data_IF_942787141340
#
_entry.id   IF_942787141340
#
_cell.length_a   1.000
_cell.length_b   1.000
_cell.length_c   1.000
_cell.angle_alpha   90.00
_cell.angle_beta   90.00
_cell.angle_gamma   90.00
#
_symmetry.space_group_name_H-M   'P 1'
#
loop_
_entity.id
_entity.type
_entity.pdbx_description
1 polymer ?
#
# COMPACT_ATOMS: atom_id res chain seq x y z
N UNK A 1 -10.04 -18.77 -15.83
CA UNK A 1 -8.79 -17.79 -15.34
C UNK A 1 -9.42 -16.53 -14.95
N UNK A 2 -9.99 -16.37 -13.80
CA UNK A 2 -10.75 -14.97 -13.49
C UNK A 2 -10.12 -14.05 -12.77
N UNK A 3 -10.33 -12.88 -13.43
CA UNK A 3 -9.82 -11.61 -12.85
C UNK A 3 -9.60 -11.26 -11.22
N UNK A 4 -8.60 -11.30 -10.36
CA UNK A 4 -8.64 -10.90 -9.00
C UNK A 4 -9.88 -10.24 -8.46
N UNK A 5 -10.56 -10.11 -7.61
CA UNK A 5 -11.50 -9.36 -7.14
C UNK A 5 -11.35 -8.92 -5.58
N UNK A 6 -10.65 -7.68 -5.09
CA UNK A 6 -9.77 -7.29 -4.09
C UNK A 6 -11.15 -6.43 -3.15
N UNK A 7 -11.66 -6.69 -1.92
CA UNK A 7 -12.51 -5.96 -1.27
C UNK A 7 -11.29 -5.44 0.00
N UNK A 8 -11.22 -4.00 -0.16
CA UNK A 8 -10.52 -3.32 0.94
C UNK A 8 -11.47 -2.92 2.07
N UNK A 9 -11.89 -3.53 3.51
CA UNK A 9 -12.22 -2.59 4.49
C UNK A 9 -11.68 -2.19 5.06
N UNK A 10 -10.49 -1.84 5.37
CA UNK A 10 -9.81 -0.91 5.94
C UNK A 10 -8.77 -0.17 5.58
N UNK A 11 -8.89 0.92 4.62
CA UNK A 11 -8.12 1.25 3.63
C UNK A 11 -6.91 2.01 4.15
N UNK A 12 -6.42 1.50 4.93
CA UNK A 12 -4.76 2.40 5.39
C UNK A 12 -3.89 2.43 4.12
N UNK A 13 -2.77 3.47 4.53
CA UNK A 13 -1.83 3.42 3.28
C UNK A 13 -0.84 2.14 2.98
N UNK A 14 -0.59 1.38 4.62
CA UNK A 14 -0.26 0.25 4.00
C UNK A 14 -0.78 -1.16 3.47
N UNK A 15 -1.99 -1.16 4.16
CA UNK A 15 -3.35 -1.96 3.49
C UNK A 15 -3.20 -1.80 2.01
N UNK A 16 -3.50 -0.36 1.16
CA UNK A 16 -3.77 -0.25 0.08
C UNK A 16 -2.20 -0.66 -0.79
N UNK A 17 -1.16 0.61 -0.58
CA UNK A 17 0.31 0.16 -1.22
C UNK A 17 0.81 -0.46 -0.69
N UNK A 18 0.80 -1.24 0.33
CA UNK A 18 1.57 -2.08 0.65
C UNK A 18 2.61 -1.67 1.87
N UNK A 19 3.58 -2.06 2.35
CA UNK A 19 4.90 -1.87 3.50
C UNK A 19 6.26 -2.39 3.33
N UNK A 20 7.25 -1.81 4.32
CA UNK A 20 8.73 -2.68 3.90
C UNK A 20 9.02 -2.79 5.78
N UNK A 21 8.92 -3.79 5.89
CA UNK A 21 8.58 -4.59 7.36
C UNK A 21 10.17 -4.30 7.66
N UNK A 22 10.29 -3.81 9.12
CA UNK A 22 11.78 -4.07 10.03
C UNK A 22 11.85 -4.90 10.69
N UNK A 23 13.09 -6.24 10.85
CA UNK A 23 13.05 -7.18 12.20
C UNK A 23 14.04 -6.50 12.85
N UNK A 24 14.16 -6.71 14.17
CA UNK A 24 15.35 -6.31 14.89
C UNK A 24 16.23 -7.76 15.31
N UNK A 25 16.98 -7.19 14.56
CA UNK A 25 18.09 -8.68 15.18
C UNK A 25 19.54 -8.02 15.96
N UNK A 26 19.69 -8.51 17.03
CA UNK A 26 21.00 -7.85 17.58
C UNK A 26 20.48 -6.53 18.04
N UNK A 27 19.51 -5.71 17.97
CA UNK A 27 19.18 -4.27 18.28
C UNK A 27 19.61 -3.29 17.07
N UNK A 28 19.88 -3.91 15.78
CA UNK A 28 19.74 -3.24 14.76
C UNK A 28 18.77 -3.65 13.69
N UNK A 29 17.84 -2.26 13.14
CA UNK A 29 16.82 -2.89 12.29
C UNK A 29 17.18 -2.71 10.98
N UNK A 30 16.87 -4.53 10.44
CA UNK A 30 17.33 -5.02 9.43
C UNK A 30 16.02 -5.05 8.26
N UNK A 31 16.57 -5.19 7.12
CA UNK A 31 15.31 -5.06 5.96
C UNK A 31 16.07 -5.85 4.96
N UNK A 32 15.41 -6.35 4.00
CA UNK A 32 15.62 -7.11 2.93
C UNK A 32 14.90 -7.29 2.12
N UNK A 33 14.60 -7.13 0.92
CA UNK A 33 13.71 -7.74 -0.40
C UNK A 33 12.47 -8.56 -0.26
N UNK A 34 12.65 -9.68 0.52
CA UNK A 34 11.94 -10.56 1.19
C UNK A 34 10.78 -9.56 2.15
N UNK A 35 11.17 -8.65 2.87
CA UNK A 35 10.44 -7.90 3.72
C UNK A 35 9.19 -6.99 3.19
N UNK A 36 9.32 -6.80 2.04
CA UNK A 36 8.09 -6.06 1.66
C UNK A 36 6.99 -6.76 1.22
N UNK A 37 6.02 -6.04 2.12
CA UNK A 37 4.12 -6.64 1.99
C UNK A 37 3.40 -6.24 1.17
N UNK A 38 3.16 -6.77 0.25
CA UNK A 38 2.18 -6.60 -1.11
C UNK A 38 1.11 -5.84 -0.40
N UNK A 39 0.47 -4.75 -0.30
CA UNK A 39 -0.95 -4.22 -0.48
C UNK A 39 -1.76 -4.39 -1.43
N UNK A 40 -3.19 -3.95 -1.37
CA UNK A 40 -3.88 -4.59 -2.02
C UNK A 40 -4.49 -4.07 -3.38
N UNK A 41 -3.67 -3.20 -4.10
CA UNK A 41 -3.22 -2.93 -5.27
C UNK A 41 -2.52 -3.84 -5.99
N UNK A 42 -1.51 -3.92 -5.31
CA UNK A 42 -0.32 -5.34 -5.90
C UNK A 42 -1.66 -6.57 -6.01
N UNK A 43 -2.16 -7.08 -5.03
CA UNK A 43 -3.26 -8.02 -5.21
C UNK A 43 -4.05 -8.49 -6.08
N UNK A 44 -4.66 -6.72 -6.08
CA UNK A 44 -5.76 -6.52 -7.44
C UNK A 44 -5.28 -6.57 -8.73
N UNK A 45 -3.65 -7.22 -9.07
CA UNK A 45 -3.26 -6.48 -10.24
C UNK A 45 -3.61 -7.94 -11.70
N UNK A 46 -4.22 -7.12 -12.85
CA UNK A 46 -4.69 -7.79 -13.58
C UNK A 46 -6.31 -8.25 -13.26
N UNK A 47 -6.95 -7.46 -12.28
CA UNK A 47 -8.43 -7.15 -11.85
C UNK A 47 -9.08 -6.29 -11.26
N UNK A 48 -10.06 -5.65 -10.13
CA UNK A 48 -10.54 -4.88 -9.74
C UNK A 48 -10.10 -4.84 -8.45
N UNK A 49 -9.92 -3.43 -7.72
CA UNK A 49 -9.92 -3.47 -6.10
C UNK A 49 -11.20 -2.24 -6.05
N UNK A 50 -11.64 -2.97 -4.78
CA UNK A 50 -13.17 -2.51 -4.26
C UNK A 50 -12.60 -1.42 -2.88
N UNK A 51 -13.05 -0.31 -2.96
CA UNK A 51 -13.19 0.47 -2.30
C UNK A 51 -14.11 1.71 -1.68
N UNK A 52 -14.76 1.53 -0.36
CA UNK A 52 -15.42 2.71 0.78
C UNK A 52 -14.63 4.11 -0.10
N UNK A 53 -15.53 4.79 -0.66
CA UNK A 53 -15.11 6.00 -1.21
C UNK A 53 -14.64 7.38 0.08
N UNK A 54 -15.39 6.62 0.78
CA UNK A 54 -15.76 7.77 1.94
C UNK A 54 -14.24 7.80 2.84
N UNK A 55 -13.81 6.40 3.32
CA UNK A 55 -12.42 5.85 3.73
C UNK A 55 -11.35 6.52 3.26
N UNK A 56 -11.21 6.69 1.44
CA UNK A 56 -9.92 6.89 1.00
C UNK A 56 -10.03 8.28 1.36
N UNK A 57 -11.23 9.14 1.05
CA UNK A 57 -11.22 10.47 1.50
C UNK A 57 -10.81 10.88 2.64
N UNK A 58 -11.08 10.66 3.20
CA UNK A 58 -10.77 11.02 4.64
C UNK A 58 -9.41 10.90 5.57
N UNK A 59 -8.27 10.25 4.41
CA UNK A 59 -7.41 10.27 4.93
C UNK A 59 -6.71 11.10 3.71
N UNK A 60 -6.10 12.34 4.02
CA UNK A 60 -5.69 13.09 2.77
C UNK A 60 -4.33 11.87 2.52
N UNK A 61 -3.50 11.01 2.73
CA UNK A 61 -1.99 10.65 2.63
C UNK A 61 -2.62 9.48 1.48
N UNK A 62 -3.71 8.56 1.84
CA UNK A 62 -3.98 7.51 1.57
C UNK A 62 -4.84 8.15 -0.32
N UNK A 63 -5.63 9.07 -0.08
CA UNK A 63 -5.96 9.80 -1.11
C UNK A 63 -5.59 10.92 -2.29
N UNK A 64 -4.28 11.24 -1.75
CA UNK A 64 -3.14 11.86 -2.63
C UNK A 64 -2.33 10.67 -3.46
N UNK A 65 -1.60 9.83 -3.00
CA UNK A 65 -0.91 8.45 -3.24
C UNK A 65 -1.82 7.82 -3.94
N UNK A 66 -3.46 7.50 -4.07
CA UNK A 66 -4.15 6.65 -4.86
C UNK A 66 -4.21 7.30 -6.00
N UNK A 67 -4.46 9.07 -5.72
CA UNK A 67 -4.61 9.49 -6.90
C UNK A 67 -3.02 9.59 -7.95
N UNK A 68 -2.18 9.78 -7.38
CA UNK A 68 -0.61 9.55 -7.99
C UNK A 68 -0.45 8.50 -8.56
N UNK A 69 -0.68 6.70 -8.32
CA UNK A 69 -0.72 5.49 -8.55
C UNK A 69 -1.15 5.48 -9.68
N UNK A 70 -2.51 6.03 -9.69
CA UNK A 70 -3.36 5.67 -10.58
C UNK A 70 -3.29 6.51 -11.75
N UNK A 71 -2.34 8.39 -12.16
CA UNK A 71 -1.71 9.18 -12.87
C UNK A 71 -0.60 7.98 -13.76
N UNK A 72 0.23 7.69 -12.30
CA UNK A 72 1.45 7.50 -13.03
C UNK A 72 1.64 6.50 -13.06
N UNK A 73 0.55 5.38 -13.46
CA UNK A 73 0.49 3.80 -13.70
C UNK A 73 1.74 2.94 -12.84
N UNK A 74 2.32 3.49 -11.31
CA UNK A 74 3.22 3.20 -10.98
C UNK A 74 3.10 3.34 -9.29
N UNK A 75 3.21 2.18 -8.78
CA UNK A 75 3.25 2.23 -7.56
C UNK A 75 4.66 1.67 -6.64
N UNK A 76 4.89 2.80 -5.79
CA UNK A 76 6.21 3.48 -4.89
C UNK A 76 5.69 2.73 -3.21
N UNK A 77 6.00 1.66 -2.65
CA UNK A 77 6.17 0.88 -1.57
C UNK A 77 7.07 1.80 -0.21
N UNK A 78 6.17 3.76 -0.26
CA UNK A 78 7.09 4.41 0.80
C UNK A 78 6.74 4.16 2.23
N UNK A 79 8.03 4.50 2.61
CA UNK A 79 7.89 4.22 4.70
C UNK A 79 7.08 5.82 4.92
N UNK A 80 6.03 5.42 5.67
CA UNK A 80 5.19 6.85 6.04
C UNK A 80 6.03 7.74 7.33
N UNK A 81 7.06 6.88 7.68
CA UNK A 81 8.06 8.02 8.68
C UNK A 81 8.92 8.03 7.99
N UNK A 82 9.15 8.27 6.52
CA UNK A 82 9.84 9.16 5.68
C UNK A 82 9.20 10.24 4.92
N UNK A 83 7.98 10.54 5.63
CA UNK A 83 7.36 11.29 4.24
C UNK A 83 6.87 12.21 5.87
N UNK A 84 6.85 11.75 7.07
CA UNK A 84 6.52 12.52 7.92
C UNK A 84 7.98 13.36 8.30
N UNK A 85 9.08 12.94 8.29
CA UNK A 85 10.15 13.41 8.64
C UNK A 85 10.80 14.27 8.15
#
# INVERSE_FOLDING_TARGET
KHAPVIFETNPTYSNIFGQIEYEGEFGILATDFTKIKAGSIHQANGGYLLLHVYDIVKNYYVWDSLKRVLKNQSINIESISRMIG
#
